data_IF_692046350011
#
_entry.id   IF_692046350011
#
_cell.length_a   1.000
_cell.length_b   1.000
_cell.length_c   1.000
_cell.angle_alpha   90.00
_cell.angle_beta   90.00
_cell.angle_gamma   90.00
#
_symmetry.space_group_name_H-M   'P 1'
#
loop_
_entity.id
_entity.type
_entity.pdbx_description
1 polymer ?
#
# COMPACT_ATOMS: atom_id res chain seq x y z
N UNK A 1 19.01 16.38 -6.14
CA UNK A 1 17.18 17.02 -6.50
C UNK A 1 16.57 17.06 -5.20
N UNK A 2 16.89 16.07 -4.48
CA UNK A 2 15.67 16.03 -3.32
C UNK A 2 16.43 16.53 -2.18
N UNK A 3 17.62 16.77 -2.12
CA UNK A 3 18.24 17.12 -1.31
C UNK A 3 17.84 18.95 -1.14
N UNK A 4 17.96 19.33 -2.23
CA UNK A 4 17.59 20.47 -2.66
C UNK A 4 16.65 21.20 -2.21
N UNK A 5 14.92 20.35 -2.28
CA UNK A 5 13.90 20.26 -1.94
C UNK A 5 13.67 20.33 0.16
N UNK A 6 14.75 19.31 0.33
CA UNK A 6 14.83 19.48 1.98
C UNK A 6 15.34 20.50 1.94
N UNK A 7 16.73 20.97 1.83
CA UNK A 7 17.73 22.23 2.60
C UNK A 7 16.46 23.35 1.89
N UNK A 8 15.76 23.67 1.01
CA UNK A 8 15.09 25.12 0.65
C UNK A 8 13.78 25.13 1.71
N UNK A 9 13.17 23.58 2.18
CA UNK A 9 12.09 24.13 3.21
C UNK A 9 12.32 24.05 4.70
N UNK A 10 13.77 23.55 4.92
CA UNK A 10 14.49 23.97 6.16
C UNK A 10 14.59 25.17 6.43
N UNK A 11 15.20 26.08 5.13
CA UNK A 11 15.52 27.29 4.95
C UNK A 11 14.34 28.13 5.50
N UNK A 12 13.28 27.59 4.65
CA UNK A 12 11.44 28.35 5.51
C UNK A 12 11.57 28.14 6.98
N UNK A 13 11.42 27.06 7.29
CA UNK A 13 11.51 26.57 8.96
C UNK A 13 12.25 27.67 9.19
N UNK A 14 13.43 27.76 9.55
CA UNK A 14 14.58 28.31 10.20
C UNK A 14 14.49 29.83 9.88
N UNK A 15 13.45 30.52 8.91
CA UNK A 15 13.24 31.95 9.19
C UNK A 15 12.14 32.27 9.27
N UNK A 16 11.57 31.13 9.95
CA UNK A 16 10.09 31.42 10.49
C UNK A 16 8.66 31.44 9.50
N UNK A 17 9.06 31.05 8.14
CA UNK A 17 7.81 30.77 7.27
C UNK A 17 7.07 29.95 7.29
N UNK A 18 7.77 28.80 8.26
CA UNK A 18 6.77 27.52 7.84
C UNK A 18 6.95 26.99 9.49
N UNK A 19 5.78 26.33 10.01
CA UNK A 19 5.80 25.62 11.60
C UNK A 19 5.40 23.79 11.29
N UNK A 20 5.41 23.54 10.29
CA UNK A 20 5.70 22.31 10.04
C UNK A 20 6.42 21.84 8.80
N UNK A 21 7.39 20.71 8.82
CA UNK A 21 7.62 20.16 8.24
C UNK A 21 6.90 18.89 7.30
N UNK A 22 6.91 19.13 6.01
CA UNK A 22 6.02 17.19 5.78
C UNK A 22 6.20 17.81 4.58
N UNK A 23 7.06 16.40 3.48
CA UNK A 23 7.92 16.12 2.55
C UNK A 23 8.01 14.71 2.08
N UNK A 24 7.52 14.39 0.75
CA UNK A 24 8.06 13.30 0.54
C UNK A 24 9.19 13.66 -0.51
N UNK A 25 10.59 12.47 -0.04
CA UNK A 25 11.51 12.43 -0.87
C UNK A 25 12.51 10.84 -1.06
N UNK A 26 13.25 10.95 -1.50
CA UNK A 26 14.12 9.74 -1.17
C UNK A 26 15.36 9.81 -0.76
N UNK A 27 15.60 8.90 0.10
CA UNK A 27 16.55 8.56 1.03
C UNK A 27 17.38 7.11 0.18
N UNK A 28 18.25 7.05 0.69
CA UNK A 28 19.34 5.51 -0.16
C UNK A 28 19.56 4.82 1.56
N UNK A 29 18.92 3.02 1.11
CA UNK A 29 19.02 2.28 2.21
C UNK A 29 20.53 1.84 2.07
N UNK A 30 20.99 0.99 2.67
CA UNK A 30 22.08 0.32 3.08
C UNK A 30 22.90 0.08 1.90
N UNK A 31 22.30 -0.58 0.63
CA UNK A 31 22.76 -1.08 -0.52
C UNK A 31 22.59 0.23 -1.44
N UNK A 32 22.91 1.49 -1.20
CA UNK A 32 22.27 2.46 -1.85
C UNK A 32 21.28 2.25 -2.75
N UNK A 33 20.14 1.76 -2.47
CA UNK A 33 19.40 2.04 -3.35
C UNK A 33 18.18 3.12 -3.23
N UNK A 34 17.73 4.11 -3.72
CA UNK A 34 16.56 5.11 -3.33
C UNK A 34 15.14 4.25 -3.01
N UNK A 35 14.65 4.69 -1.67
CA UNK A 35 13.59 4.76 -1.11
C UNK A 35 12.84 5.98 -0.79
N UNK A 36 11.78 6.04 -1.12
CA UNK A 36 10.43 6.82 -0.57
C UNK A 36 10.53 6.97 0.27
N UNK A 37 10.40 8.18 1.04
CA UNK A 37 10.33 8.34 2.64
C UNK A 37 8.90 9.77 2.65
N UNK A 38 8.62 9.81 3.24
CA UNK A 38 7.58 10.49 4.25
C UNK A 38 8.01 11.11 5.22
N UNK A 39 8.98 12.58 5.59
CA UNK A 39 9.19 12.69 6.19
C UNK A 39 7.91 14.38 6.91
N UNK A 40 7.95 14.00 8.20
CA UNK A 40 6.46 15.11 9.22
C UNK A 40 7.32 15.14 10.21
N UNK A 41 7.19 16.65 10.75
CA UNK A 41 7.86 17.20 11.92
C UNK A 41 7.24 18.46 12.34
N UNK A 42 7.23 18.93 13.71
CA UNK A 42 6.69 20.23 14.38
C UNK A 42 8.23 20.78 14.46
N UNK A 43 8.02 21.97 14.39
CA UNK A 43 9.29 23.07 14.95
C UNK A 43 8.53 23.54 16.53
N UNK A 44 9.30 23.46 16.92
CA UNK A 44 9.34 23.56 18.79
C UNK A 44 10.56 24.96 18.59
N UNK A 45 10.03 25.75 19.76
CA UNK A 45 10.53 27.26 19.95
C UNK A 45 11.32 27.49 20.79
N UNK A 46 11.98 28.50 21.18
CA UNK A 46 12.49 29.16 22.24
C UNK A 46 11.34 30.08 22.90
N UNK A 47 11.65 30.43 23.67
CA UNK A 47 10.43 31.21 24.40
C UNK A 47 10.44 32.85 24.02
N UNK A 48 11.61 33.33 22.99
CA UNK A 48 11.24 34.28 22.06
C UNK A 48 10.95 34.18 20.64
N UNK A 49 10.24 32.75 20.71
CA UNK A 49 9.95 32.32 19.23
C UNK A 49 10.86 32.01 18.52
N UNK A 50 12.50 31.90 18.51
CA UNK A 50 13.08 31.25 17.41
C UNK A 50 13.00 29.87 17.48
N UNK A 51 12.92 29.27 16.12
CA UNK A 51 12.57 27.89 16.00
C UNK A 51 14.00 27.20 16.76
N UNK A 52 14.20 25.99 17.43
CA UNK A 52 14.84 25.22 18.05
C UNK A 52 14.74 23.68 17.96
N UNK A 53 13.96 23.41 17.57
CA UNK A 53 14.11 21.75 17.15
C UNK A 53 13.34 21.54 16.00
N UNK A 54 13.53 20.82 15.12
CA UNK A 54 12.46 20.10 14.57
C UNK A 54 11.98 18.42 14.67
N UNK A 55 11.34 17.87 15.57
CA UNK A 55 10.50 16.84 16.08
C UNK A 55 9.85 16.39 15.01
N UNK A 56 9.70 14.91 14.66
CA UNK A 56 9.42 14.28 13.72
C UNK A 56 8.83 12.98 13.44
N UNK A 57 8.77 12.35 12.75
CA UNK A 57 8.80 11.09 12.32
C UNK A 57 8.96 11.01 10.47
N UNK A 58 9.54 9.95 10.32
CA UNK A 58 9.87 9.29 8.85
C UNK A 58 9.14 7.81 8.69
N UNK A 59 8.36 8.18 7.69
CA UNK A 59 8.06 6.83 7.34
C UNK A 59 8.55 6.48 5.84
N UNK A 60 8.38 5.15 5.51
CA UNK A 60 9.08 4.73 3.93
C UNK A 60 7.89 4.53 3.06
N UNK A 61 7.32 5.08 2.28
CA UNK A 61 6.57 5.16 1.29
C UNK A 61 6.29 4.23 0.20
N UNK A 62 7.87 3.71 0.01
CA UNK A 62 7.60 2.90 -1.30
C UNK A 62 7.41 1.17 -0.62
N UNK A 63 7.57 0.96 1.02
CA UNK A 63 7.25 -0.51 1.32
C UNK A 63 5.80 -0.58 1.95
N UNK A 64 5.01 -0.07 2.49
CA UNK A 64 3.59 0.60 3.15
C UNK A 64 2.61 0.81 2.04
N UNK A 65 3.02 0.88 0.74
CA UNK A 65 2.05 1.49 -0.27
C UNK A 65 1.80 0.24 -0.63
N UNK A 66 2.90 -0.58 -0.74
CA UNK A 66 3.12 -2.01 -2.31
C UNK A 66 2.61 -3.07 -1.27
N UNK A 67 3.03 -3.41 0.06
CA UNK A 67 2.01 -4.29 0.60
C UNK A 67 1.59 -4.24 1.31
N UNK A 68 0.22 -4.84 1.77
CA UNK A 68 -0.49 -4.44 2.92
C UNK A 68 0.39 -5.49 4.14
N UNK A 69 0.28 -5.54 5.20
CA UNK A 69 0.58 -5.78 6.18
C UNK A 69 0.21 -6.89 6.90
N UNK A 70 -1.49 -7.17 6.37
CA UNK A 70 -1.77 -8.26 7.12
C UNK A 70 -1.38 -9.23 6.60
N UNK A 71 -1.74 -9.23 5.08
CA UNK A 71 -1.88 -10.15 4.15
C UNK A 71 -0.54 -10.36 3.46
N UNK A 72 0.07 -9.31 3.68
CA UNK A 72 1.69 -9.41 2.77
C UNK A 72 1.30 -9.31 1.15
N UNK A 73 0.06 -8.92 0.63
CA UNK A 73 -0.17 -8.53 -0.75
C UNK A 73 0.07 -7.57 -1.19
N UNK A 74 0.13 -7.27 -2.27
CA UNK A 74 0.26 -6.04 -2.53
C UNK A 74 -1.21 -4.96 -2.44
N UNK A 75 -0.67 -3.61 -2.37
CA UNK A 75 -1.91 -2.84 -2.11
C UNK A 75 -2.42 -2.58 -3.50
N UNK A 76 -3.01 -1.34 -2.98
CA UNK A 76 -3.73 -0.20 -4.06
C UNK A 76 -3.02 0.04 -5.22
N UNK A 77 -1.99 0.95 -4.60
CA UNK A 77 -0.58 1.38 -5.25
C UNK A 77 0.07 0.09 -6.17
N UNK A 78 0.24 -0.93 -5.31
CA UNK A 78 0.87 -2.60 -6.71
C UNK A 78 -0.03 -2.58 -7.50
N UNK A 79 -1.63 -2.42 -7.14
CA UNK A 79 -2.54 -2.06 -8.49
C UNK A 79 -2.11 -1.49 -9.45
N UNK A 80 -2.18 -0.04 -9.08
CA UNK A 80 -1.81 0.77 -9.99
C UNK A 80 -0.63 0.95 -10.72
N UNK A 81 0.18 0.25 -10.61
CA UNK A 81 1.62 0.34 -10.85
C UNK A 81 1.76 -0.63 -11.88
N UNK A 82 0.90 -2.27 -11.16
CA UNK A 82 0.71 -2.94 -12.36
C UNK A 82 0.09 -2.78 -13.44
N UNK A 83 -0.93 -1.94 -13.05
CA UNK A 83 -1.96 -1.21 -14.35
C UNK A 83 -1.20 -0.62 -15.51
N UNK A 84 -0.41 0.41 -15.08
CA UNK A 84 0.29 1.08 -15.65
C UNK A 84 1.88 0.36 -16.82
N UNK A 85 1.96 -0.51 -16.30
CA UNK A 85 3.07 -1.62 -16.57
C UNK A 85 2.61 -2.18 -17.77
N UNK A 86 1.18 -2.29 -18.14
CA UNK A 86 0.37 -3.58 -18.88
C UNK A 86 0.15 -2.63 -20.26
N UNK A 87 0.30 -3.47 -21.13
CA UNK A 87 0.45 -2.98 -22.41
C UNK A 87 -0.86 -2.36 -23.12
N UNK A 88 -0.81 -1.46 -23.90
CA UNK A 88 -1.53 -0.58 -24.17
C UNK A 88 -2.51 -1.76 -25.41
N UNK A 89 -2.40 -2.73 -25.67
CA UNK A 89 -2.86 -4.11 -25.91
C UNK A 89 -3.05 -5.23 -24.88
N UNK A 90 -3.87 -5.27 -24.32
CA UNK A 90 -4.13 -6.08 -23.09
C UNK A 90 -4.73 -7.42 -24.31
N UNK A 91 -4.27 -8.88 -23.98
CA UNK A 91 -5.09 -10.20 -24.36
C UNK A 91 -6.12 -9.83 -23.77
N UNK A 92 -7.20 -10.69 -23.80
CA UNK A 92 -8.47 -10.37 -23.41
C UNK A 92 -7.76 -11.18 -21.50
N UNK A 93 -8.76 -10.96 -21.01
CA UNK A 93 -8.63 -11.50 -19.51
C UNK A 93 -9.60 -11.02 -18.64
N UNK A 94 -9.55 -11.01 -16.97
CA UNK A 94 -10.65 -10.64 -16.19
C UNK A 94 -10.18 -9.81 -15.07
N UNK A 95 -10.94 -9.49 -14.29
CA UNK A 95 -10.78 -8.93 -13.22
C UNK A 95 -12.15 -9.50 -11.75
N UNK A 96 -11.38 -10.43 -11.07
CA UNK A 96 -12.52 -10.35 -9.83
C UNK A 96 -12.48 -9.72 -9.06
N UNK A 97 -12.92 -9.00 -8.06
CA UNK A 97 -13.21 -8.37 -6.81
C UNK A 97 -14.02 -9.20 -5.91
N UNK A 98 -13.65 -9.43 -4.79
CA UNK A 98 -13.71 -10.58 -3.22
C UNK A 98 -13.94 -9.90 -2.54
N UNK A 99 -14.93 -9.72 -1.64
CA UNK A 99 -14.57 -9.23 0.02
C UNK A 99 -15.14 -10.31 0.85
N UNK A 100 -15.16 -10.35 2.17
CA UNK A 100 -15.17 -10.76 3.38
C UNK A 100 -16.64 -9.97 3.71
N UNK A 101 -17.75 -10.86 3.78
CA UNK A 101 -18.82 -10.55 4.48
C UNK A 101 -18.66 -10.49 5.88
N UNK A 102 -19.56 -8.87 6.49
CA UNK A 102 -19.68 -8.60 7.98
C UNK A 102 -18.17 -9.06 8.68
N UNK A 103 -17.01 -8.97 7.67
CA UNK A 103 -15.67 -8.40 8.74
C UNK A 103 -15.80 -7.36 9.73
N UNK A 104 -16.55 -6.19 9.57
CA UNK A 104 -17.13 -5.45 10.56
C UNK A 104 -17.73 -6.16 12.12
N UNK A 105 -18.66 -6.87 11.92
CA UNK A 105 -19.36 -7.85 12.94
C UNK A 105 -18.00 -8.67 13.72
N UNK A 106 -17.60 -9.23 12.79
CA UNK A 106 -16.66 -9.99 13.30
C UNK A 106 -15.52 -9.40 14.06
N UNK A 107 -15.23 -8.24 13.84
CA UNK A 107 -14.20 -7.47 14.93
C UNK A 107 -14.52 -6.95 15.49
N UNK A 108 -15.43 -6.82 15.89
CA UNK A 108 -16.77 -6.17 17.28
C UNK A 108 -16.80 -7.01 18.22
N UNK A 109 -17.28 -8.69 17.71
CA UNK A 109 -17.07 -9.62 18.37
C UNK A 109 -16.05 -10.33 18.75
N UNK A 110 -15.30 -10.44 17.60
CA UNK A 110 -13.91 -11.54 18.29
C UNK A 110 -12.70 -10.78 17.94
N UNK A 111 -12.51 -9.60 18.06
CA UNK A 111 -11.76 -8.57 17.67
C UNK A 111 -10.75 -8.49 16.51
N UNK A 112 -10.14 -7.34 16.76
CA UNK A 112 -9.04 -6.83 15.42
C UNK A 112 -8.51 -8.38 14.87
N UNK A 113 -7.80 -8.63 16.15
CA UNK A 113 -6.66 -9.69 15.69
C UNK A 113 -7.34 -10.99 15.22
N UNK A 114 -8.50 -11.32 14.94
CA UNK A 114 -9.14 -11.98 14.51
C UNK A 114 -9.65 -12.02 13.04
N UNK A 115 -10.19 -10.88 12.90
CA UNK A 115 -10.23 -10.26 11.60
C UNK A 115 -9.07 -10.12 11.03
N UNK A 116 -7.78 -9.81 11.52
CA UNK A 116 -6.51 -10.07 10.95
C UNK A 116 -6.52 -11.29 10.54
N UNK A 117 -6.35 -12.10 11.48
CA UNK A 117 -5.90 -13.47 10.63
C UNK A 117 -7.10 -14.33 9.95
N UNK A 118 -8.40 -13.76 9.61
CA UNK A 118 -9.34 -14.15 8.78
C UNK A 118 -8.74 -13.62 7.10
N UNK A 119 -8.31 -11.86 7.23
CA UNK A 119 -7.95 -11.36 5.94
C UNK A 119 -6.74 -12.73 5.57
N UNK A 120 -5.87 -12.55 6.15
CA UNK A 120 -4.73 -13.64 6.16
C UNK A 120 -4.71 -14.31 5.49
N UNK A 121 -5.81 -15.44 6.25
CA UNK A 121 -6.19 -16.88 5.59
C UNK A 121 -7.04 -17.05 4.47
N UNK A 122 -7.83 -15.75 4.01
CA UNK A 122 -8.38 -15.28 2.59
C UNK A 122 -7.49 -15.38 1.80
N UNK A 123 -6.46 -14.77 2.04
CA UNK A 123 -5.43 -14.26 0.93
C UNK A 123 -4.79 -15.51 0.65
N UNK A 124 -4.51 -16.54 1.69
CA UNK A 124 -3.79 -17.75 1.36
C UNK A 124 -4.69 -18.46 0.59
N UNK A 125 -6.35 -18.75 0.94
CA UNK A 125 -7.09 -19.41 0.38
C UNK A 125 -7.12 -19.25 -1.41
N UNK A 126 -7.11 -18.00 -1.53
CA UNK A 126 -6.97 -16.97 -2.90
C UNK A 126 -6.36 -17.72 -3.65
N UNK A 127 -5.24 -17.88 -2.87
CA UNK A 127 -3.42 -17.72 -3.36
C UNK A 127 -3.25 -19.15 -3.74
N UNK A 128 -3.92 -20.46 -3.33
CA UNK A 128 -4.19 -21.44 -3.81
C UNK A 128 -4.77 -22.15 -5.07
N UNK A 129 -6.09 -21.41 -4.83
CA UNK A 129 -6.86 -21.87 -6.14
C UNK A 129 -6.33 -20.69 -7.44
N UNK A 130 -5.56 -19.75 -7.38
CA UNK A 130 -5.25 -19.06 -8.35
C UNK A 130 -4.24 -19.81 -9.35
N UNK A 131 -3.99 -19.52 -10.65
CA UNK A 131 -3.45 -20.17 -11.29
C UNK A 131 -1.82 -19.40 -11.78
N UNK A 132 -1.05 -19.86 -12.75
CA UNK A 132 0.03 -18.92 -13.12
C UNK A 132 0.11 -18.11 -14.23
N UNK A 133 0.24 -16.64 -14.04
CA UNK A 133 0.02 -15.52 -14.50
C UNK A 133 -1.34 -14.41 -14.23
N UNK A 134 -1.63 -15.12 -12.64
CA UNK A 134 -2.74 -14.32 -11.96
C UNK A 134 -2.02 -13.54 -11.16
N UNK A 135 -2.64 -12.15 -10.85
CA UNK A 135 -1.73 -11.22 -9.67
C UNK A 135 -3.07 -11.15 -8.91
N UNK A 136 -2.73 -11.13 -7.31
CA UNK A 136 -3.88 -10.88 -6.45
C UNK A 136 -3.39 -9.49 -5.50
N UNK A 137 -4.43 -8.13 -5.37
CA UNK A 137 -3.88 -7.38 -4.51
C UNK A 137 -5.01 -7.07 -3.58
N UNK A 138 -4.64 -6.95 -2.59
CA UNK A 138 -5.52 -6.56 -0.99
C UNK A 138 -5.95 -4.68 -1.36
N UNK A 139 -7.49 -4.25 -1.78
CA UNK A 139 -7.50 -2.92 -1.36
C UNK A 139 -7.50 -2.65 0.34
N UNK A 140 -8.36 -1.96 0.35
CA UNK A 140 -8.81 -1.53 1.61
C UNK A 140 -9.33 -1.83 1.99
N UNK A 141 -9.92 -2.36 3.67
CA UNK A 141 -10.73 -3.17 4.53
C UNK A 141 -10.20 -4.49 3.87
N UNK A 142 -11.68 -5.51 3.68
CA UNK A 142 -12.46 -6.06 3.26
C UNK A 142 -11.54 -6.89 1.72
N UNK A 143 -11.44 -5.79 0.92
CA UNK A 143 -11.82 -6.00 -0.36
C UNK A 143 -10.17 -6.97 -1.08
N UNK A 144 -10.51 -7.85 -1.88
CA UNK A 144 -9.56 -8.55 -2.93
C UNK A 144 -9.45 -8.17 -3.91
N UNK A 145 -8.44 -7.64 -5.26
CA UNK A 145 -8.52 -8.17 -6.27
C UNK A 145 -7.60 -8.92 -7.30
N UNK A 146 -8.69 -9.81 -8.04
CA UNK A 146 -7.55 -10.94 -8.62
C UNK A 146 -8.01 -10.59 -10.27
N UNK A 147 -6.37 -10.55 -10.69
CA UNK A 147 -6.39 -10.11 -12.48
C UNK A 147 -5.89 -10.84 -12.89
N UNK A 148 -6.17 -11.49 -14.24
CA UNK A 148 -5.87 -12.04 -15.38
C UNK A 148 -5.63 -11.61 -16.60
N UNK A 149 -4.60 -11.02 -17.02
CA UNK A 149 -4.28 -10.64 -18.52
C UNK A 149 -3.36 -12.03 -19.18
N UNK A 150 -3.75 -12.96 -18.83
CA UNK A 150 -3.32 -13.96 -20.16
C UNK A 150 -3.56 -14.61 -20.65
N UNK A 151 -5.26 -13.61 -21.38
CA UNK A 151 -6.00 -14.26 -22.74
C UNK A 151 -7.12 -15.38 -22.40
N UNK A 152 -7.24 -15.58 -21.03
CA UNK A 152 -8.33 -16.91 -19.91
C UNK A 152 -9.65 -15.69 -20.19
N UNK A 153 -10.80 -16.39 -20.22
CA UNK A 153 -11.87 -16.00 -20.57
C UNK A 153 -12.57 -15.63 -19.11
N UNK A 154 -13.78 -15.25 -19.27
CA UNK A 154 -15.54 -15.19 -18.25
C UNK A 154 -15.51 -16.69 -17.49
N UNK A 155 -15.60 -17.38 -18.19
CA UNK A 155 -15.93 -19.11 -17.63
C UNK A 155 -14.49 -19.24 -17.16
N UNK A 156 -13.47 -19.07 -17.30
CA UNK A 156 -12.47 -19.54 -16.35
C UNK A 156 -12.50 -18.68 -15.54
N UNK A 157 -13.08 -17.58 -15.05
CA UNK A 157 -13.27 -16.62 -14.15
C UNK A 157 -13.72 -17.06 -12.61
N UNK A 158 -15.65 -17.64 -13.69
CA UNK A 158 -16.35 -18.53 -13.10
C UNK A 158 -15.74 -19.99 -12.14
N UNK A 159 -14.84 -21.03 -13.09
CA UNK A 159 -14.05 -21.85 -12.32
C UNK A 159 -13.55 -21.00 -11.03
N UNK A 160 -12.40 -20.60 -11.36
CA UNK A 160 -11.72 -19.58 -10.49
C UNK A 160 -12.48 -19.41 -9.53
N UNK A 161 -13.32 -18.66 -8.87
CA UNK A 161 -14.73 -18.12 -8.59
C UNK A 161 -14.89 -19.53 -7.30
N UNK A 162 -15.10 -20.60 -8.10
CA UNK A 162 -15.93 -21.90 -7.33
C UNK A 162 -14.83 -22.57 -6.88
N UNK A 163 -13.49 -22.25 -7.25
CA UNK A 163 -12.70 -23.08 -6.48
C UNK A 163 -12.38 -22.02 -4.90
N UNK A 164 -12.51 -20.90 -5.08
CA UNK A 164 -12.42 -19.91 -4.20
C UNK A 164 -13.08 -20.35 -2.98
N UNK A 165 -14.28 -20.55 -3.31
CA UNK A 165 -15.29 -20.77 -2.85
C UNK A 165 -16.08 -22.48 -1.75
N UNK A 166 -14.87 -23.10 -2.21
CA UNK A 166 -14.98 -24.62 -1.48
C UNK A 166 -13.77 -24.33 -0.93
N UNK A 167 -12.33 -23.90 -0.93
CA UNK A 167 -11.07 -24.04 -0.74
C UNK A 167 -11.98 -23.62 1.35
#
# INVERSE_FOLDING_TARGET
EDLKILWDDIDKICAGQAENHNLDYRWLDHQGNPVWINCRGLVLHEADGTPKYLIGCINEIGKKQKADNVSGLMGEGGLWQYAKECPDRLPAGFIIRLGIDDLSVVNGSMGMNYGDYLLKETANCIQRAMEPGQKLFRLVSDQFIITDLTGRSVSDARLLYNRIRYE
#
